data_IF_565246516354
#
_entry.id   IF_565246516354
#
_cell.length_a   1.000
_cell.length_b   1.000
_cell.length_c   1.000
_cell.angle_alpha   90.00
_cell.angle_beta   90.00
_cell.angle_gamma   90.00
#
_symmetry.space_group_name_H-M   'P 1'
#
loop_
_entity.id
_entity.type
_entity.pdbx_description
1 polymer ?
#
# COMPACT_ATOMS: atom_id res chain seq x y z
N UNK A 1 36.91 6.94 20.46
CA UNK A 1 35.33 6.41 20.97
C UNK A 1 34.80 7.49 21.91
N UNK A 2 33.38 7.54 21.44
CA UNK A 2 32.24 8.56 22.24
C UNK A 2 32.45 8.12 23.78
N UNK A 3 32.48 9.31 24.31
CA UNK A 3 31.73 8.45 26.28
C UNK A 3 31.46 8.25 26.37
N UNK A 4 30.65 7.52 27.31
CA UNK A 4 29.26 7.47 27.65
C UNK A 4 28.38 8.47 27.90
N UNK A 5 28.65 9.60 28.33
CA UNK A 5 27.90 11.08 27.94
C UNK A 5 27.23 11.09 27.14
N UNK A 6 28.47 11.06 25.94
CA UNK A 6 28.46 11.41 24.51
C UNK A 6 27.67 10.72 23.83
N UNK A 7 27.25 9.46 24.05
CA UNK A 7 26.96 8.33 23.72
C UNK A 7 25.29 8.83 23.99
N UNK A 8 24.77 8.83 25.36
CA UNK A 8 23.18 9.41 25.97
C UNK A 8 23.04 10.66 25.73
N UNK A 9 23.60 12.01 24.96
CA UNK A 9 23.45 13.44 24.69
C UNK A 9 22.78 12.76 22.97
N UNK A 10 23.73 11.81 22.61
CA UNK A 10 23.39 11.22 21.14
C UNK A 10 21.66 10.69 21.06
N UNK A 11 21.21 9.01 22.12
CA UNK A 11 20.34 9.09 22.27
C UNK A 11 19.45 9.96 22.33
N UNK A 12 19.52 10.62 23.11
CA UNK A 12 18.57 11.67 23.54
C UNK A 12 17.90 12.47 22.46
N UNK A 13 19.05 12.68 21.71
CA UNK A 13 18.42 13.12 20.18
C UNK A 13 17.04 12.50 19.25
N UNK A 14 16.87 11.30 19.62
CA UNK A 14 15.70 10.03 19.59
C UNK A 14 14.84 10.24 20.40
N UNK A 15 13.57 11.26 20.37
CA UNK A 15 12.29 11.27 20.77
C UNK A 15 11.15 10.53 20.08
N UNK A 16 10.06 10.13 20.89
CA UNK A 16 9.07 9.39 20.10
C UNK A 16 8.30 10.50 18.91
N UNK A 17 8.29 12.34 18.87
CA UNK A 17 8.05 12.56 18.10
C UNK A 17 8.74 12.82 16.86
N UNK A 18 10.04 12.57 16.76
CA UNK A 18 11.24 12.59 15.47
C UNK A 18 11.32 11.15 15.30
N UNK A 19 10.67 9.73 16.15
CA UNK A 19 11.16 8.36 15.49
C UNK A 19 9.73 8.69 14.70
N UNK A 20 8.80 8.67 15.23
CA UNK A 20 7.88 8.79 14.21
C UNK A 20 7.61 10.20 13.20
N UNK A 21 8.07 11.15 12.73
CA UNK A 21 8.54 11.78 11.97
C UNK A 21 9.45 10.68 10.71
N UNK A 22 10.16 9.95 11.37
CA UNK A 22 11.79 9.45 10.43
C UNK A 22 10.56 8.60 9.76
N UNK A 23 9.44 7.92 10.58
CA UNK A 23 8.86 6.44 10.26
C UNK A 23 7.52 7.33 8.93
N UNK A 24 6.87 8.13 9.40
CA UNK A 24 6.27 8.79 7.78
C UNK A 24 7.06 9.01 7.03
N UNK A 25 8.31 10.12 7.33
CA UNK A 25 8.86 10.65 6.22
C UNK A 25 9.28 9.60 5.02
N UNK A 26 9.82 8.06 6.05
CA UNK A 26 10.25 6.74 5.28
C UNK A 26 9.15 6.18 4.14
N UNK A 27 7.76 6.23 5.02
CA UNK A 27 7.11 5.88 4.36
C UNK A 27 6.66 6.43 3.08
N UNK A 28 6.25 7.85 3.27
CA UNK A 28 6.46 9.04 2.17
C UNK A 28 7.45 8.85 1.09
N UNK A 29 8.71 8.38 1.48
CA UNK A 29 9.49 8.24 0.46
C UNK A 29 9.25 7.16 -0.08
N UNK A 30 8.84 5.71 0.16
CA UNK A 30 8.53 4.99 -1.05
C UNK A 30 6.73 4.54 -1.02
N UNK A 31 6.15 5.84 -1.24
CA UNK A 31 4.57 5.55 -1.47
C UNK A 31 4.67 5.03 -2.80
N UNK A 32 4.91 5.16 -3.82
CA UNK A 32 5.30 4.95 -5.20
C UNK A 32 5.38 3.20 -5.08
N UNK A 33 6.56 2.75 -3.93
CA UNK A 33 6.53 1.42 -4.43
C UNK A 33 5.13 0.67 -4.00
N UNK A 34 4.87 1.47 -2.39
CA UNK A 34 3.56 0.95 -1.83
C UNK A 34 2.61 0.67 -2.62
N UNK A 35 2.29 1.72 -3.65
CA UNK A 35 0.51 1.80 -4.24
C UNK A 35 1.20 1.07 -5.70
N UNK A 36 2.69 0.60 -6.11
CA UNK A 36 2.40 -0.30 -7.01
C UNK A 36 2.37 -1.71 -6.71
N UNK A 37 2.78 -2.06 -4.91
CA UNK A 37 2.41 -3.82 -4.51
C UNK A 37 1.00 -3.28 -4.62
N UNK A 38 0.33 -2.41 -4.06
CA UNK A 38 -1.02 -3.07 -3.95
C UNK A 38 -1.62 -2.83 -5.32
N UNK A 39 -1.66 -2.22 -6.36
CA UNK A 39 -1.97 -2.12 -7.77
C UNK A 39 -1.62 -3.32 -8.78
N UNK A 40 -0.24 -3.36 -9.07
CA UNK A 40 0.01 -4.35 -9.79
C UNK A 40 0.76 -5.45 -9.58
N UNK A 41 1.08 -5.61 -8.34
CA UNK A 41 1.50 -7.03 -7.52
C UNK A 41 0.19 -7.68 -6.70
N UNK A 42 -0.94 -6.98 -6.57
CA UNK A 42 -2.06 -7.49 -5.46
C UNK A 42 -3.64 -7.69 -6.16
N UNK A 43 -3.85 -6.10 -6.42
CA UNK A 43 -5.25 -6.06 -7.11
C UNK A 43 -5.34 -6.77 -8.70
N UNK A 44 -4.70 -6.64 -9.70
CA UNK A 44 -4.02 -7.21 -11.07
C UNK A 44 -4.15 -8.68 -11.04
N UNK A 45 -3.45 -9.13 -9.93
CA UNK A 45 -3.45 -10.75 -9.04
C UNK A 45 -5.03 -10.72 -8.73
N UNK A 46 -6.05 -10.00 -8.65
CA UNK A 46 -7.41 -10.06 -8.13
C UNK A 46 -8.05 -10.59 -6.91
N UNK A 47 -6.65 -10.09 -6.22
CA UNK A 47 -6.32 -10.05 -4.63
C UNK A 47 -6.39 -9.01 -3.31
N UNK A 48 -7.18 -9.10 -2.80
CA UNK A 48 -8.07 -7.75 -1.58
C UNK A 48 -6.36 -7.33 -0.98
N UNK A 49 -7.12 -6.76 0.10
CA UNK A 49 -5.93 -6.69 0.75
C UNK A 49 -5.94 -7.48 2.52
N UNK A 50 -6.87 -8.24 2.88
CA UNK A 50 -6.89 -9.18 3.46
C UNK A 50 -6.29 -10.20 2.55
N UNK A 51 -5.93 -10.38 1.72
CA UNK A 51 -5.50 -11.84 1.28
C UNK A 51 -5.97 -12.48 0.31
N UNK A 52 -7.57 -12.32 0.22
CA UNK A 52 -8.44 -12.97 -0.73
C UNK A 52 -8.69 -12.64 -1.86
N UNK A 53 -9.30 -13.72 -2.33
CA UNK A 53 -9.74 -13.20 -3.95
C UNK A 53 -11.00 -11.90 -3.98
N UNK A 54 -10.95 -10.90 -4.64
CA UNK A 54 -11.81 -9.95 -4.80
C UNK A 54 -13.24 -10.51 -5.72
N UNK A 55 -13.90 -10.36 -4.38
CA UNK A 55 -15.44 -11.07 -4.37
C UNK A 55 -16.11 -9.85 -4.44
N UNK A 56 -17.16 -9.76 -6.08
CA UNK A 56 -18.35 -8.53 -6.17
C UNK A 56 -19.42 -9.25 -5.30
N UNK A 57 -19.89 -8.66 -4.29
CA UNK A 57 -20.83 -8.70 -3.23
C UNK A 57 -22.07 -8.08 -4.23
N UNK A 58 -22.08 -7.68 -5.34
CA UNK A 58 -23.64 -7.73 -6.17
C UNK A 58 -23.99 -8.45 -7.18
N UNK A 59 -22.65 -9.17 -7.63
CA UNK A 59 -22.88 -10.30 -8.64
C UNK A 59 -22.90 -11.92 -7.92
N UNK A 60 -22.23 -11.72 -6.86
CA UNK A 60 -21.92 -12.93 -5.90
C UNK A 60 -20.60 -13.90 -6.78
N UNK A 61 -19.93 -12.82 -7.37
CA UNK A 61 -18.58 -13.95 -8.33
C UNK A 61 -17.10 -12.87 -7.77
N UNK A 62 -15.91 -14.30 -7.60
CA UNK A 62 -14.98 -13.40 -7.77
C UNK A 62 -14.16 -13.57 -9.16
N UNK A 63 -14.98 -13.41 -10.30
CA UNK A 63 -14.08 -13.74 -11.80
C UNK A 63 -15.10 -12.87 -12.76
N UNK A 64 -14.88 -12.10 -14.06
CA UNK A 64 -15.52 -12.02 -14.40
C UNK A 64 -16.51 -12.60 -15.53
N UNK A 65 -17.76 -12.02 -16.35
CA UNK A 65 -18.73 -12.54 -16.79
C UNK A 65 -18.48 -12.72 -17.91
N UNK A 66 -19.27 -13.52 -19.09
CA UNK A 66 -19.16 -13.35 -20.57
C UNK A 66 -19.75 -12.03 -21.07
N UNK A 67 -20.26 -11.81 -20.24
CA UNK A 67 -20.75 -10.52 -21.10
C UNK A 67 -19.93 -9.29 -20.48
N UNK A 68 -19.14 -9.32 -19.36
CA UNK A 68 -18.11 -8.29 -19.22
C UNK A 68 -17.40 -8.65 -20.39
N UNK A 69 -16.84 -9.98 -20.70
CA UNK A 69 -15.84 -10.01 -22.12
C UNK A 69 -16.41 -9.49 -23.28
N UNK A 70 -17.61 -9.85 -23.47
CA UNK A 70 -18.11 -9.08 -25.16
C UNK A 70 -17.64 -8.06 -24.46
N UNK A 71 -18.28 -6.89 -23.40
CA UNK A 71 -18.51 -5.01 -23.40
C UNK A 71 -17.00 -4.62 -23.65
N UNK A 72 -16.16 -5.84 -22.70
CA UNK A 72 -14.59 -4.99 -22.71
C UNK A 72 -14.20 -5.38 -24.14
N UNK A 73 -14.61 -6.00 -24.93
CA UNK A 73 -13.87 -6.41 -26.11
C UNK A 73 -12.59 -7.63 -26.08
N UNK A 74 -13.16 -8.43 -24.99
CA UNK A 74 -11.81 -9.64 -25.28
C UNK A 74 -10.65 -9.21 -24.06
N UNK A 75 -10.89 -7.84 -23.35
CA UNK A 75 -9.53 -7.29 -22.27
C UNK A 75 -10.04 -7.88 -21.00
N UNK A 76 -11.10 -8.24 -20.92
CA UNK A 76 -11.22 -8.85 -18.99
C UNK A 76 -12.24 -10.09 -19.48
N UNK A 77 -11.32 -10.97 -19.63
CA UNK A 77 -11.98 -12.64 -20.42
C UNK A 77 -12.58 -13.32 -18.93
N UNK A 78 -13.74 -13.92 -19.41
CA UNK A 78 -15.16 -15.02 -18.60
C UNK A 78 -14.15 -15.65 -17.93
N UNK A 79 -14.30 -15.50 -16.63
CA UNK A 79 -13.85 -16.68 -15.67
C UNK A 79 -12.57 -16.57 -15.11
N UNK A 80 -11.51 -15.08 -15.90
CA UNK A 80 -10.93 -14.68 -15.07
C UNK A 80 -10.70 -13.54 -13.82
N UNK A 81 -9.65 -13.40 -12.70
CA UNK A 81 -10.27 -12.78 -11.84
C UNK A 81 -10.91 -11.55 -11.93
N UNK A 82 -11.42 -10.70 -11.23
CA UNK A 82 -11.33 -9.85 -10.69
C UNK A 82 -9.93 -8.55 -10.75
N UNK A 83 -9.85 -7.25 -11.71
CA UNK A 83 -8.52 -7.09 -11.41
C UNK A 83 -8.62 -5.51 -11.11
N UNK A 84 -9.85 -5.60 -10.95
CA UNK A 84 -10.08 -3.51 -11.20
C UNK A 84 -9.64 -2.72 -11.93
N UNK A 85 -8.49 -3.03 -12.36
CA UNK A 85 -8.74 -2.47 -13.61
C UNK A 85 -9.28 -2.36 -15.05
N UNK A 86 -9.63 -1.31 -15.71
CA UNK A 86 -10.18 -0.79 -17.21
C UNK A 86 -9.05 0.31 -17.97
N UNK A 87 -9.44 1.16 -17.44
CA UNK A 87 -8.38 2.10 -18.67
C UNK A 87 -7.29 2.64 -17.47
N UNK A 88 -7.15 2.10 -16.63
CA UNK A 88 -5.94 2.50 -15.34
C UNK A 88 -6.54 3.85 -14.60
N UNK A 89 -7.40 4.13 -14.77
CA UNK A 89 -7.59 5.84 -14.54
C UNK A 89 -7.77 5.72 -12.63
N UNK A 90 -8.52 4.22 -12.21
CA UNK A 90 -8.71 3.93 -10.51
C UNK A 90 -7.05 3.84 -10.41
N UNK A 91 -6.20 2.80 -10.75
CA UNK A 91 -5.29 2.82 -10.22
C UNK A 91 -4.04 4.03 -10.13
N UNK A 92 -4.34 5.18 -11.28
CA UNK A 92 -3.42 6.01 -10.87
C UNK A 92 -4.22 7.07 -10.03
N UNK A 93 -5.06 7.03 -9.80
CA UNK A 93 -5.64 7.66 -8.99
C UNK A 93 -5.44 7.44 -6.95
N UNK A 94 -4.61 6.63 -7.00
CA UNK A 94 -4.15 5.78 -5.63
C UNK A 94 -3.53 7.13 -5.03
N UNK A 95 -2.85 7.22 -4.06
CA UNK A 95 -2.03 7.75 -3.39
C UNK A 95 -2.58 6.84 -1.77
N UNK A 96 -1.10 7.70 -0.62
CA UNK A 96 -1.48 7.40 0.88
C UNK A 96 -0.89 9.02 1.53
N UNK A 97 -2.74 8.65 2.18
CA UNK A 97 -2.72 9.92 2.88
C UNK A 97 -2.04 9.73 4.41
N UNK A 98 -0.78 10.61 4.70
CA UNK A 98 -0.83 10.04 6.14
C UNK A 98 -1.09 11.10 6.96
N UNK A 99 -1.16 10.89 8.29
CA UNK A 99 -2.08 11.41 9.13
C UNK A 99 -1.18 11.51 10.43
N UNK A 100 -1.19 12.18 11.61
CA UNK A 100 -0.43 12.15 12.85
C UNK A 100 -0.15 10.43 13.45
N UNK A 101 -0.77 9.63 13.30
CA UNK A 101 -0.74 7.98 13.62
C UNK A 101 -0.81 7.21 12.40
N UNK A 102 -1.31 8.06 11.49
CA UNK A 102 -1.69 6.68 10.34
C UNK A 102 -1.32 6.84 8.81
N UNK A 103 -0.43 5.98 8.35
CA UNK A 103 -0.41 6.00 6.35
C UNK A 103 -1.99 5.11 6.18
N UNK A 104 -3.10 5.92 5.25
CA UNK A 104 -3.64 5.13 4.83
C UNK A 104 -4.02 5.35 2.91
N UNK A 105 -4.69 4.23 2.63
CA UNK A 105 -4.32 4.25 0.83
C UNK A 105 -5.87 4.61 0.73
N UNK A 106 -5.90 5.34 -0.36
CA UNK A 106 -7.04 5.77 -1.11
C UNK A 106 -6.39 6.17 -2.85
N UNK A 107 -8.14 6.86 -2.95
CA UNK A 107 -7.88 6.79 -4.71
C UNK A 107 -8.98 7.66 -5.14
N UNK A 108 -8.24 9.36 -6.22
CA UNK A 108 -9.28 10.12 -6.36
C UNK A 108 -9.98 9.74 -7.21
N UNK A 109 -10.31 8.99 -7.68
CA UNK A 109 -10.84 8.49 -8.81
C UNK A 109 -12.30 8.56 -8.15
N UNK A 110 -13.41 8.99 -8.79
CA UNK A 110 -15.02 9.06 -8.55
C UNK A 110 -15.99 7.76 -8.04
N UNK A 111 -15.19 6.93 -8.92
CA UNK A 111 -15.91 5.57 -8.41
C UNK A 111 -15.37 4.43 -7.06
N UNK A 112 -14.45 5.18 -6.51
CA UNK A 112 -13.72 4.69 -5.17
C UNK A 112 -14.93 4.65 -4.23
N UNK A 113 -16.21 4.96 -3.79
CA UNK A 113 -16.67 4.60 -2.89
C UNK A 113 -17.52 3.42 -3.42
N UNK A 114 -17.89 3.38 -4.89
CA UNK A 114 -18.85 1.98 -5.35
C UNK A 114 -17.95 0.78 -5.18
N UNK A 115 -16.87 1.19 -5.69
CA UNK A 115 -15.65 -0.62 -5.80
C UNK A 115 -15.41 -0.34 -4.47
N UNK A 116 -15.20 -0.11 -3.17
CA UNK A 116 -15.28 -0.58 -1.86
C UNK A 116 -16.33 -0.94 -1.77
N UNK A 117 -17.65 -0.50 -1.70
CA UNK A 117 -18.73 -1.01 -1.41
C UNK A 117 -19.18 -2.31 -2.16
N UNK A 118 -18.93 -2.57 -3.29
CA UNK A 118 -18.80 -3.55 -4.42
C UNK A 118 -18.17 -4.64 -3.59
N UNK A 119 -16.71 -4.32 -3.82
CA UNK A 119 -15.68 -5.42 -3.09
C UNK A 119 -15.01 -5.71 -1.81
N UNK A 120 -15.03 -4.73 -1.07
CA UNK A 120 -14.91 -4.46 -0.08
C UNK A 120 -13.56 -3.98 0.53
N UNK A 121 -12.65 -4.63 1.00
CA UNK A 121 -11.12 -4.29 1.77
C UNK A 121 -10.33 -4.41 0.45
N UNK A 122 -10.19 -3.33 -0.44
CA UNK A 122 -9.31 -3.30 -1.82
C UNK A 122 -8.02 -2.58 -1.77
N UNK A 123 -8.18 -1.65 -0.52
CA UNK A 123 -7.05 -0.58 -0.24
C UNK A 123 -5.62 -1.36 0.94
N UNK A 124 -4.71 -1.13 0.39
CA UNK A 124 -3.74 -1.86 1.45
C UNK A 124 -3.03 -2.70 1.00
N UNK A 125 -1.80 -3.45 1.59
CA UNK A 125 -1.26 -4.66 1.50
C UNK A 125 -1.72 -5.62 2.17
N UNK A 126 -1.51 -7.05 1.51
CA UNK A 126 -1.63 -8.02 2.40
C UNK A 126 -0.38 -8.65 3.43
N UNK A 127 -0.79 -9.06 4.55
CA UNK A 127 0.79 -9.52 5.66
C UNK A 127 1.91 -9.90 5.02
N UNK A 128 1.88 -10.93 3.55
CA UNK A 128 2.79 -11.30 3.14
C UNK A 128 3.73 -9.78 2.30
N UNK A 129 2.92 -8.93 1.90
CA UNK A 129 3.14 -8.28 1.00
C UNK A 129 4.12 -6.63 1.79
N UNK A 130 3.15 -6.51 2.92
CA UNK A 130 3.61 -5.76 4.12
C UNK A 130 5.10 -6.32 4.79
N UNK A 131 4.69 -7.44 5.27
CA UNK A 131 6.31 -7.78 5.86
C UNK A 131 7.22 -7.86 4.74
N UNK A 132 7.54 -8.16 3.35
CA UNK A 132 7.91 -7.77 2.99
C UNK A 132 8.91 -6.48 2.20
N UNK A 133 7.87 -5.45 1.98
CA UNK A 133 7.99 -3.95 2.15
C UNK A 133 8.74 -3.66 3.22
N UNK A 134 8.17 -3.70 4.28
CA UNK A 134 8.85 -3.72 5.75
C UNK A 134 10.18 -4.02 5.62
N UNK A 135 10.73 -5.24 5.59
CA UNK A 135 11.82 -5.97 5.45
C UNK A 135 13.00 -5.53 4.65
N UNK A 136 12.48 -5.07 3.56
CA UNK A 136 13.35 -5.02 2.44
C UNK A 136 13.19 -3.26 2.13
N UNK A 137 12.58 -2.35 2.75
CA UNK A 137 12.51 -1.13 1.76
C UNK A 137 12.37 -0.39 3.09
N UNK A 138 11.49 -0.75 4.43
CA UNK A 138 11.09 0.81 5.04
C UNK A 138 12.19 0.20 6.94
N UNK A 139 12.43 -0.93 7.08
CA UNK A 139 13.69 -1.26 7.89
C UNK A 139 14.78 -0.66 7.64
N UNK A 140 15.97 -0.95 6.26
CA UNK A 140 16.60 0.02 6.17
C UNK A 140 17.02 1.04 6.30
N UNK A 141 15.86 1.66 5.38
CA UNK A 141 15.46 3.47 5.56
C UNK A 141 15.35 3.77 7.09
N UNK A 142 14.46 3.17 7.58
CA UNK A 142 14.68 3.82 9.21
C UNK A 142 15.95 3.87 9.71
N UNK A 143 16.47 2.79 9.75
CA UNK A 143 18.05 2.31 10.35
C UNK A 143 19.11 3.22 9.66
N UNK A 144 18.74 3.69 8.69
CA UNK A 144 19.51 4.35 7.82
C UNK A 144 19.36 5.97 8.33
N UNK A 145 18.15 6.33 8.60
CA UNK A 145 17.62 7.55 9.23
C UNK A 145 18.22 8.03 10.39
N UNK A 146 17.91 6.70 11.42
CA UNK A 146 18.24 6.51 12.89
C UNK A 146 19.66 6.90 13.23
N UNK A 147 20.93 5.85 12.46
CA UNK A 147 21.81 5.96 12.19
C UNK A 147 22.32 7.30 11.56
N UNK A 148 21.63 8.12 11.05
CA UNK A 148 22.66 9.55 10.57
C UNK A 148 21.94 10.54 11.56
N UNK A 149 20.81 10.52 12.43
CA UNK A 149 20.39 11.17 13.68
C UNK A 149 21.27 10.78 14.58
N UNK A 150 21.90 10.04 14.85
CA UNK A 150 22.77 9.53 15.81
C UNK A 150 24.43 10.10 15.40
N UNK A 151 24.75 10.20 14.61
CA UNK A 151 25.85 10.75 14.06
C UNK A 151 26.96 9.64 13.77
N UNK A 152 26.54 8.18 13.20
CA UNK A 152 27.24 6.88 13.46
C UNK A 152 26.95 6.48 12.14
#
# INVERSE_FOLDING_TARGET
MATLKEQLDRVKKLNPTRISKILFDSIRSIEKDLIEINTENQLSEGVDSEGKRLFNKRTKRSVYSPLTEEISGGRKKAGTPYTLEDTGDFYKGFFIETKKDKAVFSSKDSKTPLLVAEYGEIFGLTDKNLEAVIQKKLLPLLQKEIRRTLGI
#
